data_IF_870341429401
#
_entry.id   IF_870341429401
#
_cell.length_a   1.000
_cell.length_b   1.000
_cell.length_c   1.000
_cell.angle_alpha   90.00
_cell.angle_beta   90.00
_cell.angle_gamma   90.00
#
_symmetry.space_group_name_H-M   'P 1'
#
loop_
_entity.id
_entity.type
_entity.pdbx_description
1 polymer ?
#
# COMPACT_ATOMS: atom_id res chain seq x y z
N UNK A 1 -7.02 -10.66 11.47
CA UNK A 1 -6.89 -10.33 9.78
C UNK A 1 -7.39 -8.87 9.20
N UNK A 2 -7.11 -7.88 8.69
CA UNK A 2 -7.75 -6.87 8.77
C UNK A 2 -8.31 -7.10 7.19
N UNK A 3 -9.60 -6.61 6.81
CA UNK A 3 -10.52 -7.08 5.93
C UNK A 3 -11.22 -5.90 5.72
N UNK A 4 -11.21 -4.43 6.71
CA UNK A 4 -12.01 -3.17 6.47
C UNK A 4 -11.03 -2.48 7.18
N UNK A 5 -11.09 -0.87 7.21
CA UNK A 5 -10.45 -0.05 7.69
C UNK A 5 -11.16 1.32 7.69
N UNK A 6 -11.03 2.39 8.22
CA UNK A 6 -11.02 3.64 8.10
C UNK A 6 -10.18 4.27 7.73
N UNK A 7 -10.18 5.47 7.29
CA UNK A 7 -9.27 6.78 7.54
C UNK A 7 -9.98 8.14 6.84
N UNK A 8 -9.90 9.30 8.04
CA UNK A 8 -10.26 10.44 7.51
C UNK A 8 -9.48 11.38 6.66
N UNK A 9 -9.84 12.23 6.39
CA UNK A 9 -9.06 13.29 5.85
C UNK A 9 -7.97 14.20 6.41
N UNK A 10 -8.60 14.39 7.81
CA UNK A 10 -7.48 14.85 8.76
C UNK A 10 -7.02 14.16 9.21
N UNK A 11 -6.93 12.71 9.75
CA UNK A 11 -5.52 12.15 9.28
C UNK A 11 -4.67 11.54 8.03
N UNK A 12 -5.12 11.60 7.33
CA UNK A 12 -4.53 11.64 5.85
C UNK A 12 -3.40 12.83 5.65
N UNK A 13 -4.29 14.34 6.57
CA UNK A 13 -3.59 15.53 6.13
C UNK A 13 -2.46 15.21 6.77
N UNK A 14 -2.62 15.01 8.60
CA UNK A 14 -1.23 14.54 9.50
C UNK A 14 -0.43 13.79 8.52
N UNK A 15 -0.48 12.79 8.08
CA UNK A 15 -0.09 11.53 7.72
C UNK A 15 1.06 12.08 6.86
N UNK A 16 0.98 13.28 5.93
CA UNK A 16 1.35 13.79 4.76
C UNK A 16 2.41 15.03 5.39
N UNK A 17 1.54 15.95 6.54
CA UNK A 17 2.92 16.66 6.83
C UNK A 17 3.74 16.05 7.96
N UNK A 18 3.55 14.77 8.85
CA UNK A 18 4.54 14.03 9.45
C UNK A 18 5.15 13.65 8.72
N UNK A 19 5.42 13.03 7.43
CA UNK A 19 6.37 12.50 6.50
C UNK A 19 6.95 13.30 5.87
N UNK A 20 6.40 14.80 5.73
CA UNK A 20 7.48 15.58 5.52
C UNK A 20 7.27 15.99 3.49
N UNK A 21 5.77 15.32 2.98
CA UNK A 21 5.50 15.83 2.21
C UNK A 21 4.57 16.66 1.05
N UNK A 22 5.06 17.06 0.09
CA UNK A 22 3.56 17.75 -0.63
C UNK A 22 2.10 16.95 -0.93
N UNK A 23 1.39 17.81 -0.21
CA UNK A 23 0.08 17.04 -1.46
C UNK A 23 -0.29 16.50 -2.45
N UNK A 24 -0.16 15.35 -2.37
CA UNK A 24 -0.27 14.96 -3.99
C UNK A 24 -1.89 14.95 -4.44
N UNK A 25 -2.66 14.85 -3.63
CA UNK A 25 -4.17 14.41 -3.98
C UNK A 25 -5.37 15.13 -2.62
N UNK A 26 -5.93 15.04 -2.66
CA UNK A 26 -7.10 15.11 -1.23
C UNK A 26 -7.76 13.53 -1.43
N UNK A 27 -7.80 13.17 -0.56
CA UNK A 27 -8.40 11.52 0.32
C UNK A 27 -9.83 12.10 0.65
N UNK A 28 -10.77 12.14 0.17
CA UNK A 28 -12.11 12.20 1.63
C UNK A 28 -11.88 11.01 2.73
N UNK A 29 -12.55 11.52 3.71
CA UNK A 29 -12.89 10.37 4.50
C UNK A 29 -13.54 9.77 4.21
N UNK A 30 -13.38 8.34 4.47
CA UNK A 30 -13.83 7.28 4.29
C UNK A 30 -13.89 6.25 5.68
N UNK A 31 -15.36 5.75 6.47
CA UNK A 31 -15.09 4.88 7.19
C UNK A 31 -15.46 3.38 7.24
N UNK A 32 -15.26 2.95 5.80
CA UNK A 32 -15.57 1.34 5.37
C UNK A 32 -14.99 0.86 4.40
N UNK A 33 -13.65 1.30 3.92
CA UNK A 33 -12.41 1.03 3.04
C UNK A 33 -12.69 -0.78 3.30
N UNK A 34 -12.92 -1.17 1.80
CA UNK A 34 -12.96 -2.92 1.46
C UNK A 34 -11.99 -3.01 0.63
N UNK A 35 -11.53 -4.01 0.52
CA UNK A 35 -10.62 -4.89 -0.42
C UNK A 35 -11.53 -4.81 -2.44
N UNK A 36 -10.46 -4.15 -3.02
CA UNK A 36 -10.27 -4.33 -4.39
C UNK A 36 -11.05 -2.25 -4.93
N UNK A 37 -11.05 -2.07 -3.56
CA UNK A 37 -11.29 -0.22 -3.56
C UNK A 37 -9.97 -0.06 -3.71
N UNK A 38 -9.98 1.52 -4.91
CA UNK A 38 -8.75 2.61 -4.13
C UNK A 38 -8.74 2.87 -3.26
N UNK A 39 -7.33 2.58 -2.57
CA UNK A 39 -6.74 3.02 -1.11
C UNK A 39 -5.44 4.27 -1.20
N UNK A 40 -5.35 5.66 -0.78
CA UNK A 40 -4.19 6.03 -0.42
C UNK A 40 -3.44 5.52 0.16
N UNK A 41 -1.87 5.10 -0.44
CA UNK A 41 -0.62 4.64 -0.05
C UNK A 41 0.77 5.40 0.04
N UNK A 42 1.42 5.64 0.33
CA UNK A 42 2.73 6.40 0.77
C UNK A 42 3.93 5.33 0.28
N UNK A 43 4.59 5.20 -0.54
CA UNK A 43 5.88 4.51 -1.16
C UNK A 43 6.75 5.42 -1.62
N UNK A 44 7.53 4.91 -1.74
CA UNK A 44 9.14 5.75 -2.47
C UNK A 44 8.75 5.73 -3.58
N UNK A 45 9.35 6.85 -3.99
CA UNK A 45 9.34 7.31 -5.93
C UNK A 45 10.46 6.54 -6.19
N UNK A 46 9.72 5.49 -7.88
CA UNK A 46 10.76 5.23 -8.42
C UNK A 46 10.47 3.63 -7.53
N UNK A 47 10.04 3.19 -6.79
CA UNK A 47 9.60 1.87 -6.63
C UNK A 47 9.10 0.37 -7.51
N UNK A 48 8.69 1.19 -8.58
CA UNK A 48 8.54 0.06 -9.70
C UNK A 48 9.89 -0.17 -10.32
N UNK A 49 11.22 0.55 -10.34
CA UNK A 49 12.47 0.02 -10.73
C UNK A 49 13.60 -1.03 -9.88
N UNK A 50 14.38 -1.18 -10.37
CA UNK A 50 15.37 -1.81 -9.13
C UNK A 50 15.64 -1.44 -8.25
N UNK A 51 15.54 -1.22 -6.86
CA UNK A 51 16.15 -0.60 -5.96
C UNK A 51 17.23 -0.86 -4.99
N UNK A 52 17.98 -2.06 -5.89
CA UNK A 52 19.02 -2.57 -5.33
C UNK A 52 20.70 -1.21 -5.78
N UNK A 53 20.35 -0.19 -6.11
CA UNK A 53 20.88 0.37 -6.36
C UNK A 53 20.91 2.22 -6.10
N UNK A 54 20.27 2.07 -4.82
CA UNK A 54 20.60 3.43 -4.00
C UNK A 54 21.42 3.61 -3.13
N UNK A 55 22.46 4.74 -3.62
CA UNK A 55 23.35 5.56 -3.17
C UNK A 55 22.70 5.81 -1.38
N UNK A 56 23.91 5.40 -0.71
CA UNK A 56 23.66 5.66 0.99
C UNK A 56 22.90 7.28 1.59
N UNK A 57 23.50 8.00 0.54
CA UNK A 57 23.49 9.42 0.87
C UNK A 57 22.11 10.21 0.54
N UNK A 58 20.92 8.99 -0.57
CA UNK A 58 19.95 10.28 -0.55
C UNK A 58 18.69 9.01 -0.91
N UNK A 59 18.19 9.11 0.23
CA UNK A 59 17.18 8.76 0.70
C UNK A 59 16.08 8.91 -0.56
N UNK A 60 15.07 7.74 -0.76
CA UNK A 60 14.09 8.46 -2.29
C UNK A 60 13.35 8.91 -2.16
N UNK A 61 12.58 10.26 -2.80
CA UNK A 61 11.61 10.83 -2.04
C UNK A 61 10.28 10.08 -2.25
N UNK A 62 9.65 10.08 -1.26
CA UNK A 62 8.07 9.77 -1.02
C UNK A 62 7.12 10.36 -1.81
N UNK A 63 6.45 9.77 -1.83
CA UNK A 63 5.13 9.74 -2.78
C UNK A 63 4.02 9.47 -2.46
N UNK A 64 2.82 10.03 -2.72
CA UNK A 64 1.45 9.45 -2.00
C UNK A 64 0.84 9.32 -3.59
N UNK A 65 0.12 7.57 -3.29
CA UNK A 65 -0.50 7.26 -4.66
C UNK A 65 -1.89 6.84 -4.00
N UNK A 66 -2.85 6.61 -5.67
CA UNK A 66 -4.11 5.96 -5.67
C UNK A 66 -3.58 3.78 -5.93
N UNK A 67 -3.87 3.00 -5.13
CA UNK A 67 -3.51 1.65 -5.51
C UNK A 67 -5.01 1.05 -5.11
N UNK A 68 -5.52 -0.15 -5.74
CA UNK A 68 -6.38 -1.03 -5.64
C UNK A 68 -5.84 -1.83 -4.54
N UNK A 69 -6.41 -2.22 -3.48
CA UNK A 69 -6.03 -2.88 -2.11
C UNK A 69 -6.24 -4.37 -2.50
N UNK A 70 -5.42 -5.16 -2.90
CA UNK A 70 -5.56 -6.56 -3.66
C UNK A 70 -4.30 -6.72 -4.06
N UNK A 71 -3.57 -7.67 -3.96
CA UNK A 71 -1.69 -7.67 -4.80
C UNK A 71 -2.57 -8.12 -6.17
N UNK A 72 -2.55 -8.08 -7.74
CA UNK A 72 -2.54 -9.23 -8.36
C UNK A 72 -1.22 -9.33 -8.98
N UNK A 73 -0.78 -11.08 -8.89
CA UNK A 73 0.42 -11.74 -9.71
C UNK A 73 0.64 -11.09 -10.81
N UNK A 74 2.01 -10.32 -10.53
CA UNK A 74 2.94 -10.62 -12.58
C UNK A 74 2.13 -11.22 -13.47
N UNK A 75 2.33 -13.15 -13.43
CA UNK A 75 1.32 -13.75 -14.14
C UNK A 75 0.30 -14.01 -14.41
N UNK A 76 -0.74 -13.34 -13.68
CA UNK A 76 -2.07 -13.17 -13.53
C UNK A 76 -2.68 -12.83 -15.22
N UNK A 77 -3.26 -13.99 -15.68
CA UNK A 77 -3.68 -13.59 -16.96
C UNK A 77 -4.91 -12.52 -16.92
N UNK A 78 -6.09 -12.49 -15.50
CA UNK A 78 -7.03 -11.38 -15.86
C UNK A 78 -6.96 -11.08 -13.95
N UNK A 79 -7.84 -9.88 -14.28
CA UNK A 79 -7.54 -9.57 -12.33
C UNK A 79 -9.26 -10.05 -11.92
N UNK A 80 -8.52 -11.10 -10.67
CA UNK A 80 -9.90 -12.11 -10.37
C UNK A 80 -10.36 -10.81 -9.10
N UNK A 81 -11.70 -10.60 -9.69
CA UNK A 81 -12.07 -9.50 -8.09
C UNK A 81 -12.99 -10.05 -7.22
N UNK A 82 -13.08 -11.48 -7.35
CA UNK A 82 -14.04 -12.18 -6.30
C UNK A 82 -13.26 -12.73 -4.81
N UNK A 83 -12.03 -12.82 -5.75
CA UNK A 83 -10.56 -13.51 -3.90
C UNK A 83 -9.53 -12.28 -4.59
N UNK A 84 -9.54 -11.55 -3.42
CA UNK A 84 -8.73 -9.97 -4.06
C UNK A 84 -7.48 -11.15 -3.02
N UNK A 85 -6.20 -11.32 -2.90
CA UNK A 85 -5.13 -11.45 -2.69
C UNK A 85 -4.74 -10.06 -1.69
N UNK A 86 -5.28 -10.00 -0.26
CA UNK A 86 -5.21 -8.91 0.80
C UNK A 86 -4.70 -9.57 1.73
N UNK A 87 -3.69 -10.46 2.30
CA UNK A 87 -2.80 -11.04 3.04
C UNK A 87 -2.07 -12.19 2.84
N UNK A 88 -1.01 -12.19 3.53
CA UNK A 88 0.26 -12.78 3.26
C UNK A 88 0.57 -13.22 4.44
N UNK A 89 1.34 -14.72 4.22
CA UNK A 89 1.85 -15.58 5.74
C UNK A 89 3.72 -14.53 6.05
N UNK A 90 3.92 -14.17 6.99
CA UNK A 90 5.12 -13.77 6.93
C UNK A 90 5.98 -14.63 6.52
N UNK A 91 6.00 -15.71 7.38
CA UNK A 91 6.60 -16.96 7.19
C UNK A 91 7.08 -17.50 5.44
N UNK A 92 6.27 -17.57 4.77
CA UNK A 92 6.09 -17.74 3.34
C UNK A 92 6.35 -16.47 2.56
N UNK A 93 5.65 -15.10 2.76
CA UNK A 93 5.91 -13.96 2.04
C UNK A 93 7.38 -13.89 0.93
N UNK A 94 8.58 -14.29 1.42
CA UNK A 94 9.69 -14.14 0.97
C UNK A 94 9.85 -15.17 -0.42
N UNK A 95 9.28 -15.77 -0.55
CA UNK A 95 9.35 -16.84 -0.98
C UNK A 95 8.79 -17.12 -2.21
N UNK A 96 7.04 -16.81 -2.00
CA UNK A 96 6.09 -17.28 -2.98
C UNK A 96 5.85 -15.84 -3.73
N UNK A 97 5.90 -17.07 -5.32
CA UNK A 97 5.74 -16.12 -6.53
C UNK A 97 5.33 -15.36 -6.36
N UNK A 98 4.26 -15.07 -6.22
CA UNK A 98 3.34 -13.94 -6.28
C UNK A 98 3.93 -13.05 -5.10
N UNK A 99 4.57 -13.26 -4.08
CA UNK A 99 5.08 -12.08 -3.21
C UNK A 99 6.03 -11.52 -3.20
N UNK A 100 6.86 -12.45 -3.46
CA UNK A 100 8.90 -12.15 -3.09
C UNK A 100 9.39 -11.09 -4.26
N UNK A 101 8.93 -10.83 -5.27
CA UNK A 101 9.07 -9.47 -5.87
C UNK A 101 8.28 -8.12 -5.20
N UNK A 102 7.13 -8.13 -4.98
CA UNK A 102 6.93 -6.52 -4.27
C UNK A 102 7.42 -6.84 -2.81
N UNK A 103 7.21 -8.20 -2.29
CA UNK A 103 7.84 -7.84 -1.08
C UNK A 103 9.33 -7.41 -1.00
N UNK A 104 10.29 -7.69 -1.58
CA UNK A 104 11.61 -6.77 -2.13
C UNK A 104 11.13 -5.20 -2.03
N UNK A 105 10.89 -5.31 -3.41
CA UNK A 105 10.87 -4.00 -3.93
C UNK A 105 9.90 -3.14 -4.00
N UNK A 106 8.54 -3.25 -4.04
CA UNK A 106 7.13 -2.68 -3.93
C UNK A 106 6.64 -2.57 -2.69
N UNK A 107 6.81 -2.10 -1.47
CA UNK A 107 6.47 -1.85 0.34
C UNK A 107 6.02 -0.55 -0.04
N UNK A 108 4.63 -0.30 0.75
CA UNK A 108 3.86 0.73 0.99
C UNK A 108 3.70 0.74 2.24
N UNK A 109 3.07 2.27 2.94
CA UNK A 109 2.62 2.82 3.94
C UNK A 109 1.09 2.64 3.63
N UNK A 110 0.00 2.04 4.52
CA UNK A 110 -1.06 2.66 3.95
C UNK A 110 -1.52 3.04 5.39
N UNK A 111 -1.72 4.53 4.99
CA UNK A 111 -2.49 5.57 6.60
C UNK A 111 -3.56 4.86 6.72
N UNK A 112 -3.95 4.61 8.33
CA UNK A 112 -5.25 4.09 8.74
C UNK A 112 -5.48 5.06 10.09
N UNK A 113 -6.76 5.23 10.20
CA UNK A 113 -7.24 5.82 11.80
C UNK A 113 -7.83 4.57 12.50
N UNK A 114 -7.84 3.52 11.74
CA UNK A 114 -8.66 2.30 12.53
C UNK A 114 -8.60 1.40 11.64
N UNK A 115 -9.04 0.09 11.82
CA UNK A 115 -9.21 -1.40 11.48
C UNK A 115 -10.36 -2.24 12.18
N UNK A 116 -11.81 -2.61 11.39
CA UNK A 116 -12.67 -3.59 11.94
C UNK A 116 -12.27 -5.58 12.14
N UNK A 117 -11.83 -5.22 13.33
CA UNK A 117 -11.87 -6.78 13.60
C UNK A 117 -13.09 -7.35 14.36
N UNK A 118 -13.28 -9.01 14.06
CA UNK A 118 -14.29 -9.50 14.66
C UNK A 118 -14.13 -9.93 15.97
N UNK A 119 -14.66 -10.03 16.75
CA UNK A 119 -14.66 -10.10 18.14
C UNK A 119 -14.88 -11.68 18.33
#
# INVERSE_FOLDING_TARGET
>A
MCGRYSLSSESYNQFIEFMDMGYPFKVPSRFNIAPSQPVAVIRLKGSDKDQSIIPDEALPAREGALMRWGLIPHFAKEIKTDRPMINARSETIAGKPSFRGPFRRRKCLVPADGFYEWK
#
